data_IF_532745187797
#
_entry.id   IF_532745187797
#
_cell.length_a   1.000
_cell.length_b   1.000
_cell.length_c   1.000
_cell.angle_alpha   90.00
_cell.angle_beta   90.00
_cell.angle_gamma   90.00
#
_symmetry.space_group_name_H-M   'P 1'
#
loop_
_entity.id
_entity.type
_entity.pdbx_description
1 polymer ?
#
# COMPACT_ATOMS: atom_id res chain seq x y z
N UNK A 1 -9.97 4.06 -24.30
CA UNK A 1 -8.83 4.48 -23.19
C UNK A 1 -8.46 3.58 -22.35
N UNK A 2 -7.42 2.96 -21.92
CA UNK A 2 -7.02 2.24 -21.25
C UNK A 2 -7.25 2.65 -19.96
N UNK A 3 -8.57 2.56 -19.82
CA UNK A 3 -9.53 3.65 -18.25
C UNK A 3 -8.68 2.30 -17.15
N UNK A 4 -8.13 3.06 -16.26
CA UNK A 4 -8.03 2.56 -15.54
C UNK A 4 -5.99 2.06 -14.03
N UNK A 5 -5.04 2.76 -14.76
CA UNK A 5 -4.05 2.84 -14.81
C UNK A 5 -3.47 4.23 -14.37
N UNK A 6 -4.88 5.27 -14.22
CA UNK A 6 -4.39 6.80 -13.65
C UNK A 6 -3.11 7.66 -14.61
N UNK A 7 -2.00 6.56 -15.13
CA UNK A 7 -1.30 7.54 -16.43
C UNK A 7 -1.89 7.36 -17.48
N UNK A 8 -2.18 8.95 -18.39
CA UNK A 8 -2.64 9.29 -19.66
C UNK A 8 -0.82 8.93 -20.66
N UNK A 9 -1.49 8.62 -22.10
CA UNK A 9 -0.35 9.21 -23.03
C UNK A 9 0.65 10.08 -22.95
N UNK A 10 0.24 11.03 -22.28
CA UNK A 10 0.70 12.66 -22.55
C UNK A 10 2.02 11.88 -21.05
N UNK A 11 1.11 11.65 -20.24
CA UNK A 11 2.13 11.42 -18.97
C UNK A 11 3.18 10.46 -19.02
N UNK A 12 2.73 9.08 -20.24
CA UNK A 12 3.92 8.16 -21.00
C UNK A 12 5.28 9.13 -21.26
N UNK A 13 4.64 10.07 -22.28
CA UNK A 13 5.59 10.51 -22.84
C UNK A 13 6.80 11.88 -21.87
N UNK A 14 6.19 11.91 -21.02
CA UNK A 14 6.70 13.03 -20.33
C UNK A 14 7.66 12.18 -19.68
N UNK A 15 8.08 11.02 -19.48
CA UNK A 15 8.02 10.52 -18.11
C UNK A 15 7.59 10.27 -16.74
N UNK A 16 6.44 10.97 -16.85
CA UNK A 16 5.50 10.77 -15.23
C UNK A 16 5.42 9.42 -14.71
N UNK A 17 5.71 9.15 -13.95
CA UNK A 17 5.31 7.38 -13.30
C UNK A 17 4.18 7.57 -12.14
N UNK A 18 3.92 8.98 -11.55
CA UNK A 18 2.76 8.80 -10.35
C UNK A 18 1.94 9.57 -10.96
N UNK A 19 0.72 8.97 -10.20
CA UNK A 19 -0.76 9.68 -10.04
C UNK A 19 -1.67 9.44 -9.00
N UNK A 20 -3.17 10.20 -9.03
CA UNK A 20 -4.22 10.00 -8.41
C UNK A 20 -5.46 9.92 -8.52
N UNK A 21 -5.82 9.16 -8.44
CA UNK A 21 -7.24 8.76 -8.92
C UNK A 21 -8.03 7.88 -8.01
N UNK A 22 -9.46 8.28 -8.11
CA UNK A 22 -10.50 7.91 -7.09
C UNK A 22 -10.80 5.81 -7.60
N UNK A 23 -10.04 4.96 -7.14
CA UNK A 23 -10.63 3.51 -7.05
C UNK A 23 -11.58 3.19 -7.44
N UNK A 24 -12.55 3.62 -6.68
CA UNK A 24 -14.44 3.28 -6.37
C UNK A 24 -15.05 4.32 -7.18
N UNK A 25 -15.18 5.00 -8.18
CA UNK A 25 -16.39 5.71 -8.34
C UNK A 25 -17.70 6.50 -7.35
N UNK A 26 -17.40 7.64 -7.03
CA UNK A 26 -18.21 8.31 -6.22
C UNK A 26 -18.06 7.50 -4.67
N UNK A 27 -16.75 7.79 -4.46
CA UNK A 27 -16.61 6.82 -2.77
C UNK A 27 -15.20 7.64 -2.69
N UNK A 28 -15.38 8.49 -1.64
CA UNK A 28 -14.85 9.39 -1.05
C UNK A 28 -13.08 8.27 -0.60
N UNK A 29 -12.41 8.06 -1.35
CA UNK A 29 -11.33 7.29 -1.32
C UNK A 29 -10.06 7.54 -2.97
N UNK A 30 -9.29 8.20 -2.30
CA UNK A 30 -8.09 8.75 -3.33
C UNK A 30 -7.25 7.38 -3.25
N UNK A 31 -6.52 7.19 -3.75
CA UNK A 31 -5.04 6.35 -4.59
C UNK A 31 -4.02 6.85 -4.93
N UNK A 32 -3.11 7.32 -4.47
CA UNK A 32 -2.03 8.39 -4.90
C UNK A 32 -1.01 7.36 -4.98
N UNK A 33 -0.87 7.13 -6.09
CA UNK A 33 0.76 6.27 -6.66
C UNK A 33 1.76 7.09 -6.80
N UNK A 34 2.95 7.04 -6.02
CA UNK A 34 4.57 7.52 -6.25
C UNK A 34 5.22 6.89 -7.00
N UNK A 35 6.35 7.47 -7.89
CA UNK A 35 7.00 6.86 -8.73
C UNK A 35 8.65 7.29 -7.54
N UNK A 36 8.75 5.85 -6.53
CA UNK A 36 9.94 5.96 -5.94
C UNK A 36 11.05 5.39 -6.45
N UNK A 37 10.80 4.80 -8.20
CA UNK A 37 12.20 4.38 -8.55
C UNK A 37 13.26 5.93 -9.44
N UNK A 38 13.82 5.75 -8.52
CA UNK A 38 15.53 6.74 -8.96
C UNK A 38 16.17 6.44 -10.28
N UNK A 39 16.90 7.23 -11.05
CA UNK A 39 16.96 6.59 -12.42
C UNK A 39 18.96 6.36 -11.86
N UNK A 40 19.27 5.84 -11.33
CA UNK A 40 20.50 5.46 -10.73
C UNK A 40 20.67 4.14 -11.14
N UNK A 41 22.39 3.84 -10.96
CA UNK A 41 22.72 2.66 -11.47
C UNK A 41 22.33 1.85 -9.92
N UNK A 42 22.30 2.12 -9.12
CA UNK A 42 22.44 1.47 -7.68
C UNK A 42 20.85 1.58 -7.27
N UNK A 43 19.96 0.11 -8.05
CA UNK A 43 18.92 0.08 -7.89
C UNK A 43 18.09 -0.74 -6.97
N UNK A 44 18.60 -0.75 -5.59
CA UNK A 44 18.09 -1.02 -4.53
C UNK A 44 17.37 0.21 -3.82
N UNK A 45 17.66 1.38 -3.59
CA UNK A 45 17.03 2.67 -3.28
C UNK A 45 15.90 3.42 -3.75
N UNK A 46 15.20 4.25 -3.04
CA UNK A 46 14.21 4.39 -3.51
C UNK A 46 14.16 5.96 -3.23
N UNK A 47 13.31 6.96 -3.76
CA UNK A 47 13.32 8.24 -3.78
C UNK A 47 12.45 9.44 -4.55
N UNK A 48 12.06 10.20 -4.13
CA UNK A 48 11.15 11.21 -4.83
C UNK A 48 11.86 12.21 -5.41
N UNK A 49 11.66 13.01 -6.31
CA UNK A 49 12.50 14.75 -6.61
C UNK A 49 11.25 15.75 -6.29
N UNK A 50 11.68 16.72 -6.09
CA UNK A 50 10.90 17.62 -5.81
C UNK A 50 9.75 18.28 -6.57
N UNK A 51 9.26 18.05 -7.70
CA UNK A 51 8.62 18.42 -8.90
C UNK A 51 7.52 17.26 -7.83
N UNK A 52 7.55 15.79 -7.85
CA UNK A 52 6.40 15.00 -7.27
C UNK A 52 6.23 15.11 -6.58
N UNK A 53 7.08 15.73 -5.01
CA UNK A 53 7.06 15.98 -3.77
C UNK A 53 5.52 17.35 -4.09
N UNK A 54 5.95 18.26 -4.83
CA UNK A 54 4.53 19.48 -4.57
C UNK A 54 3.63 18.85 -5.68
N UNK A 55 3.66 18.50 -6.02
CA UNK A 55 2.74 17.16 -6.57
C UNK A 55 1.52 16.51 -5.86
N UNK A 56 2.69 15.96 -4.53
CA UNK A 56 1.68 15.04 -3.85
C UNK A 56 1.29 15.88 -2.88
N UNK A 57 2.22 16.73 -2.12
CA UNK A 57 1.29 18.18 -1.80
C UNK A 57 -0.02 18.55 -2.04
N UNK A 58 -0.01 18.95 -3.24
CA UNK A 58 -1.60 19.37 -3.98
C UNK A 58 -2.54 18.35 -4.01
N UNK A 59 -2.20 17.17 -3.55
CA UNK A 59 -2.76 16.02 -4.17
C UNK A 59 -3.47 15.68 -2.96
N UNK A 60 -2.85 15.32 -1.76
CA UNK A 60 -2.98 15.46 -0.39
C UNK A 60 -4.19 16.85 -0.30
N UNK A 61 -3.66 17.73 -0.01
CA UNK A 61 -4.81 19.01 0.02
C UNK A 61 -6.03 18.55 -1.04
N UNK A 62 -5.83 18.19 -1.97
CA UNK A 62 -7.18 18.41 -2.34
C UNK A 62 -8.22 16.96 -2.07
N UNK A 63 -7.30 15.96 -1.48
CA UNK A 63 -8.17 15.19 -1.27
C UNK A 63 -9.06 15.17 0.09
N UNK A 64 -7.63 15.70 1.09
CA UNK A 64 -8.78 16.53 2.58
C UNK A 64 -9.55 17.71 2.39
N UNK A 65 -9.84 18.19 1.11
CA UNK A 65 -10.82 19.61 0.62
C UNK A 65 -11.72 18.89 0.26
N UNK A 66 -11.42 17.50 -0.31
CA UNK A 66 -12.89 16.91 -0.74
C UNK A 66 -13.32 15.57 0.10
N UNK A 67 -13.16 16.00 1.27
CA UNK A 67 -13.17 14.73 2.57
C UNK A 67 -13.09 13.04 1.71
N UNK A 68 -12.02 12.89 1.58
CA UNK A 68 -11.51 11.78 0.93
C UNK A 68 -10.69 10.85 1.79
N UNK A 69 -10.63 9.58 2.18
CA UNK A 69 -9.75 8.82 2.57
C UNK A 69 -8.65 8.18 1.51
N UNK A 70 -7.53 8.77 1.81
CA UNK A 70 -6.14 8.39 1.22
C UNK A 70 -4.68 7.41 1.30
N UNK A 71 -4.82 6.57 0.01
CA UNK A 71 -4.22 5.31 0.69
C UNK A 71 -2.99 5.88 -0.27
N UNK A 72 -1.80 6.04 -0.20
CA UNK A 72 -0.59 6.43 -0.83
C UNK A 72 -0.06 5.16 -1.46
N UNK A 73 0.67 4.66 -2.36
CA UNK A 73 1.07 3.68 -2.59
C UNK A 73 2.48 4.21 -3.34
N UNK A 74 3.55 2.99 -3.27
CA UNK A 74 4.71 3.26 -4.04
C UNK A 74 5.54 1.76 -3.45
N UNK A 75 6.98 1.56 -4.65
CA UNK A 75 7.76 0.12 -4.52
C UNK A 75 8.50 0.59 -2.74
N UNK A 76 9.31 1.64 -2.91
CA UNK A 76 10.39 1.56 -1.25
C UNK A 76 9.44 2.09 -0.73
N UNK A 77 10.14 1.59 1.04
CA UNK A 77 9.70 2.00 1.77
C UNK A 77 10.18 3.26 1.96
N UNK A 78 9.65 4.37 3.02
CA UNK A 78 10.12 5.67 3.41
C UNK A 78 11.80 5.47 4.13
N UNK A 79 12.16 4.19 4.72
CA UNK A 79 13.40 4.12 4.78
C UNK A 79 14.44 3.54 3.88
N UNK A 80 14.11 3.00 3.02
CA UNK A 80 14.98 2.87 1.81
C UNK A 80 15.26 3.99 0.65
N UNK A 81 14.72 4.94 1.02
CA UNK A 81 15.05 6.51 0.56
C UNK A 81 16.65 6.65 0.89
N UNK A 82 17.28 7.14 -0.06
CA UNK A 82 18.29 7.72 0.33
C UNK A 82 18.72 8.66 0.07
N UNK A 83 20.32 9.23 0.14
CA UNK A 83 20.73 10.40 -0.25
C UNK A 83 20.85 11.19 -1.22
N UNK A 84 20.48 10.15 -2.47
CA UNK A 84 20.49 10.95 -3.60
C UNK A 84 19.00 11.52 -3.88
N UNK A 85 17.90 10.84 -3.40
CA UNK A 85 16.59 11.03 -3.34
C UNK A 85 16.64 12.87 -2.89
N UNK A 86 16.45 13.65 -3.86
CA UNK A 86 16.52 15.24 -3.46
C UNK A 86 15.35 15.84 -2.61
N UNK A 87 14.45 14.90 -2.06
CA UNK A 87 13.96 15.07 -1.11
C UNK A 87 13.96 14.08 0.07
N UNK A 88 14.19 14.51 1.13
CA UNK A 88 14.56 13.94 2.03
C UNK A 88 13.42 12.42 2.58
N UNK A 89 13.91 11.57 3.04
CA UNK A 89 12.55 10.74 3.35
C UNK A 89 11.54 11.24 4.89
N UNK A 90 12.31 12.56 5.55
CA UNK A 90 12.19 12.85 6.90
C UNK A 90 11.03 13.62 6.23
N UNK A 91 11.03 14.55 5.38
CA UNK A 91 10.01 15.46 4.61
C UNK A 91 8.57 14.49 4.07
N UNK A 92 9.16 13.65 3.31
CA UNK A 92 8.46 12.84 2.75
C UNK A 92 7.05 12.07 4.04
N UNK A 93 7.71 11.55 5.29
CA UNK A 93 7.08 11.30 6.39
C UNK A 93 6.43 12.29 6.78
N UNK A 94 6.96 13.62 7.09
CA UNK A 94 6.42 14.37 7.60
C UNK A 94 5.37 15.08 7.07
N UNK A 95 5.42 15.29 5.46
CA UNK A 95 4.00 15.67 4.58
C UNK A 95 2.83 15.05 5.24
N UNK A 96 2.87 13.11 4.85
CA UNK A 96 2.61 12.11 4.75
C UNK A 96 1.30 12.53 6.11
N UNK A 97 2.41 12.35 7.30
CA UNK A 97 1.60 12.38 8.43
C UNK A 97 1.34 13.48 8.95
N UNK A 98 1.02 14.57 8.30
CA UNK A 98 0.61 15.66 8.54
C UNK A 98 -1.10 16.01 7.84
N UNK A 99 -1.69 14.96 7.34
CA UNK A 99 -2.64 14.90 7.06
C UNK A 99 -3.52 13.64 7.92
N UNK A 100 -4.46 14.17 8.22
CA UNK A 100 -5.24 12.86 9.39
C UNK A 100 -6.44 12.17 8.78
N UNK A 101 -6.48 12.47 7.17
CA UNK A 101 -7.33 11.23 6.34
C UNK A 101 -6.22 10.43 5.79
N UNK A 102 -5.03 10.20 5.51
CA UNK A 102 -3.68 9.63 5.12
C UNK A 102 -4.04 8.16 6.22
N UNK A 103 -4.60 7.42 5.34
CA UNK A 103 -4.78 5.76 6.39
C UNK A 103 -2.90 5.12 6.04
N UNK A 104 -2.77 5.01 4.93
CA UNK A 104 -2.30 4.15 4.69
C UNK A 104 -0.90 4.29 3.49
N UNK A 105 0.64 3.50 3.60
CA UNK A 105 1.58 4.02 2.79
C UNK A 105 1.83 2.13 2.34
N UNK A 106 1.27 2.03 0.97
CA UNK A 106 1.15 0.34 0.96
C UNK A 106 2.98 0.64 -0.31
N UNK A 107 3.30 -0.41 0.40
CA UNK A 107 4.74 -0.51 -0.52
C UNK A 107 5.29 -2.19 -1.09
N UNK A 108 6.09 -2.34 -1.39
CA UNK A 108 6.76 -3.45 -1.43
C UNK A 108 8.40 -3.65 -1.77
N UNK A 109 9.35 -4.14 -2.79
CA UNK A 109 10.72 -4.11 -2.71
C UNK A 109 11.49 -5.09 -1.74
N UNK A 110 11.22 -5.19 -0.28
CA UNK A 110 11.99 -6.23 0.75
C UNK A 110 11.27 -7.68 0.50
N UNK A 111 10.32 -7.89 -0.65
CA UNK A 111 10.07 -9.20 -0.55
C UNK A 111 9.20 -10.22 0.41
N UNK A 112 8.44 -8.98 1.50
CA UNK A 112 8.59 -9.57 2.82
C UNK A 112 7.48 -8.85 3.24
N UNK A 113 5.97 -9.36 4.06
CA UNK A 113 5.10 -8.80 5.00
C UNK A 113 5.60 -7.91 6.06
N UNK A 114 5.46 -6.81 5.91
CA UNK A 114 5.37 -6.15 7.09
C UNK A 114 4.87 -4.83 7.35
N UNK A 115 4.25 -4.69 9.35
CA UNK A 115 3.37 -3.26 9.40
C UNK A 115 4.19 -2.83 10.02
N UNK A 116 4.38 -1.29 9.78
CA UNK A 116 5.01 -0.09 10.31
C UNK A 116 4.02 0.73 10.80
N UNK A 117 4.12 1.44 12.28
CA UNK A 117 3.70 2.95 12.25
C UNK A 117 4.34 3.59 12.16
N UNK A 118 3.84 5.04 11.39
CA UNK A 118 4.61 6.02 10.88
C UNK A 118 4.00 7.21 11.67
N UNK A 119 4.86 7.63 12.85
CA UNK A 119 4.02 9.09 13.27
C UNK A 119 4.54 10.40 13.01
N UNK A 120 4.04 11.41 12.99
CA UNK A 120 4.95 13.15 13.01
C UNK A 120 4.97 12.56 14.51
N UNK A 121 6.25 13.98 14.21
CA UNK A 121 5.91 14.78 15.63
C UNK A 121 5.28 15.01 16.29
N UNK A 122 3.84 15.62 15.69
CA UNK A 122 2.47 16.11 16.13
C UNK A 122 1.50 15.06 16.47
N UNK A 123 2.02 13.51 16.61
CA UNK A 123 1.30 12.47 17.27
C UNK A 123 -0.05 11.99 15.56
N UNK A 124 -0.02 12.71 14.61
CA UNK A 124 -0.51 11.66 13.58
C UNK A 124 0.72 10.53 13.47
N UNK A 125 -0.52 10.18 12.22
CA UNK A 125 0.30 9.02 11.64
C UNK A 125 -0.65 8.35 10.71
N UNK A 126 0.27 7.27 9.62
CA UNK A 126 -0.11 6.20 9.11
C UNK A 126 0.46 4.97 9.16
N UNK A 127 -0.09 3.90 8.65
CA UNK A 127 0.16 2.44 8.39
C UNK A 127 1.34 2.25 7.11
N UNK A 128 2.52 2.03 7.41
CA UNK A 128 3.13 1.22 6.42
C UNK A 128 3.33 0.48 5.91
N UNK A 129 2.71 -0.42 5.03
CA UNK A 129 2.48 -1.63 4.74
C UNK A 129 3.46 -2.45 3.89
N UNK A 130 3.95 -3.29 4.11
CA UNK A 130 4.91 -4.28 3.08
C UNK A 130 4.18 -5.34 2.45
N UNK A 131 3.97 -5.29 1.28
CA UNK A 131 3.86 -6.70 0.67
C UNK A 131 4.90 -7.29 0.24
N UNK A 132 4.79 -8.89 0.46
CA UNK A 132 5.72 -10.05 -0.12
C UNK A 132 5.44 -9.94 -1.34
N UNK A 133 6.30 -10.18 -2.32
CA UNK A 133 6.42 -10.04 -3.54
C UNK A 133 5.81 -11.85 -3.81
N UNK A 134 5.17 -11.77 -5.07
CA UNK A 134 4.32 -12.88 -5.74
C UNK A 134 5.44 -13.55 -6.80
N UNK A 135 6.36 -13.30 -6.87
CA UNK A 135 7.51 -14.28 -7.58
C UNK A 135 8.49 -14.76 -6.74
N UNK A 136 8.57 -14.28 -6.14
CA UNK A 136 9.85 -14.98 -4.69
C UNK A 136 9.06 -15.45 -3.31
N UNK A 137 9.87 -16.03 -2.60
CA UNK A 137 9.15 -16.55 -1.56
C UNK A 137 8.74 -15.14 -0.65
N UNK A 138 7.76 -15.11 0.36
CA UNK A 138 6.65 -16.91 0.56
C UNK A 138 5.24 -16.33 -0.52
N UNK A 139 5.95 -15.65 -1.97
CA UNK A 139 4.42 -15.66 -2.66
C UNK A 139 3.01 -15.58 -2.46
N UNK A 140 2.88 -14.15 -2.00
CA UNK A 140 1.80 -13.70 -1.42
C UNK A 140 1.31 -12.38 -2.00
N UNK A 141 -0.32 -12.44 -1.97
CA UNK A 141 -0.68 -11.04 -1.69
C UNK A 141 -1.54 -10.95 -0.65
N UNK A 142 -1.77 -9.36 -0.44
CA UNK A 142 -3.48 -8.65 0.03
C UNK A 142 -3.80 -8.50 -0.41
N UNK A 143 -5.14 -8.80 0.65
CA UNK A 143 -6.43 -8.42 -0.04
C UNK A 143 -6.77 -7.14 1.20
N UNK A 144 -7.33 -5.86 0.80
CA UNK A 144 -7.25 -4.77 1.91
C UNK A 144 -9.01 -4.54 2.23
N UNK A 145 -9.60 -4.65 3.15
CA UNK A 145 -11.12 -4.33 3.30
C UNK A 145 -11.25 -3.00 4.51
N UNK A 146 -11.66 -1.73 3.74
CA UNK A 146 -11.81 -1.00 4.51
C UNK A 146 -13.92 -0.99 4.83
N UNK A 147 -13.83 -1.00 6.20
CA UNK A 147 -15.32 -1.23 6.24
C UNK A 147 -15.33 -0.04 7.87
N UNK A 148 -16.51 0.87 7.43
CA UNK A 148 -17.04 1.64 8.68
C UNK A 148 -17.58 1.35 9.50
N UNK A 149 -17.06 1.78 10.47
CA UNK A 149 -18.16 0.72 11.71
C UNK A 149 -18.82 1.63 12.65
N UNK A 150 -19.45 2.85 11.95
CA UNK A 150 -19.80 3.77 13.06
C UNK A 150 -19.26 4.44 13.99
N UNK A 151 -19.42 5.48 14.51
CA UNK A 151 -19.11 6.31 15.93
C UNK A 151 -17.64 6.73 15.64
N UNK A 152 -17.45 6.99 13.94
CA UNK A 152 -16.09 8.12 13.81
C UNK A 152 -14.57 6.61 13.67
N UNK A 153 -15.53 5.66 13.14
CA UNK A 153 -14.19 4.32 13.32
C UNK A 153 -14.68 3.54 11.94
N UNK A 154 -13.24 3.47 11.70
CA UNK A 154 -12.94 3.20 10.00
C UNK A 154 -11.50 1.82 10.49
N UNK A 155 -12.28 0.68 10.18
CA UNK A 155 -11.55 -0.80 10.28
C UNK A 155 -10.77 -1.27 8.83
N UNK A 156 -9.71 -1.44 8.88
CA UNK A 156 -8.83 -2.04 7.74
C UNK A 156 -8.32 -3.78 7.70
N UNK A 157 -9.11 -4.57 7.52
CA UNK A 157 -8.81 -5.55 7.35
C UNK A 157 -7.83 -5.96 6.49
N UNK A 158 -6.71 -6.20 6.94
CA UNK A 158 -5.64 -7.07 6.44
C UNK A 158 -5.56 -8.73 5.76
N UNK A 159 -5.49 -8.93 4.81
CA UNK A 159 -5.95 -10.54 4.68
C UNK A 159 -4.80 -10.70 3.25
N UNK A 160 -3.72 -12.01 3.94
CA UNK A 160 -2.49 -12.60 3.46
C UNK A 160 -3.26 -13.82 2.70
N UNK A 161 -2.80 -13.50 1.09
CA UNK A 161 -3.52 -15.07 0.31
C UNK A 161 -1.91 -15.69 -0.37
N UNK A 162 -1.80 -16.43 0.06
CA UNK A 162 -0.48 -17.52 -0.48
C UNK A 162 -1.34 -18.26 -1.48
N UNK A 163 -0.35 -18.31 -2.49
CA UNK A 163 -0.81 -19.72 -3.68
C UNK A 163 -1.23 -20.95 -2.99
N UNK A 164 -2.14 -21.37 -3.33
CA UNK A 164 -2.54 -23.30 -3.39
C UNK A 164 -2.52 -23.93 -4.79
N UNK A 165 -1.24 -23.94 -4.81
CA UNK A 165 -0.62 -24.70 -5.99
C UNK A 165 -0.39 -26.19 -5.76
N UNK A 166 -1.29 -26.97 -6.72
CA UNK A 166 -1.24 -28.63 -6.71
C UNK A 166 0.11 -28.75 -6.42
N UNK A 167 0.61 -29.86 -5.53
CA UNK A 167 1.84 -30.76 -5.47
C UNK A 167 2.53 -30.78 -7.37
N UNK A 168 3.88 -30.68 -7.13
CA UNK A 168 4.35 -31.38 -8.97
C UNK A 168 3.97 -29.91 -9.53
N UNK A 169 2.92 -29.12 -9.52
CA UNK A 169 2.70 -27.82 -10.59
C UNK A 169 3.97 -26.85 -11.01
N UNK A 170 4.01 -25.93 -11.78
CA UNK A 170 5.09 -25.03 -11.94
C UNK A 170 5.43 -24.47 -10.76
N UNK A 171 3.94 -23.78 -10.22
CA UNK A 171 3.60 -22.90 -9.35
C UNK A 171 4.44 -23.23 -8.07
N UNK A 172 4.14 -24.79 -7.53
CA UNK A 172 4.48 -25.04 -6.37
C UNK A 172 6.06 -25.19 -6.18
N UNK A 173 6.63 -25.78 -8.06
CA UNK A 173 7.99 -26.05 -7.82
C UNK A 173 8.45 -24.43 -7.53
N UNK A 174 8.13 -23.48 -8.17
CA UNK A 174 8.55 -22.07 -8.54
C UNK A 174 8.90 -21.60 -7.16
N UNK A 175 7.63 -21.78 -6.30
CA UNK A 175 7.49 -21.57 -4.66
C UNK A 175 8.91 -22.18 -3.90
N UNK A 176 9.03 -23.76 -3.83
CA UNK A 176 9.97 -24.47 -3.79
C UNK A 176 11.99 -24.03 -4.06
N UNK A 177 11.80 -23.40 -5.06
CA UNK A 177 12.65 -23.36 -5.42
C UNK A 177 13.19 -21.86 -4.78
N UNK A 178 12.34 -20.86 -5.02
CA UNK A 178 12.61 -19.51 -4.80
C UNK A 178 12.56 -19.74 -2.58
N UNK A 179 12.17 -20.99 -2.23
CA UNK A 179 11.95 -20.65 -0.46
C UNK A 179 13.89 -21.38 -0.38
N UNK A 180 14.12 -22.23 -1.24
CA UNK A 180 15.38 -22.60 -1.32
C UNK A 180 16.82 -21.48 -1.30
N UNK A 181 16.03 -20.78 -2.42
CA UNK A 181 17.00 -19.58 -2.25
C UNK A 181 17.25 -19.01 -1.52
N UNK A 182 16.05 -18.39 -0.58
CA UNK A 182 16.03 -17.58 0.54
C UNK A 182 17.33 -18.61 1.63
N UNK A 183 16.64 -19.39 1.76
CA UNK A 183 17.77 -20.08 2.80
C UNK A 183 19.04 -19.90 2.60
N UNK A 184 19.69 -20.46 1.26
CA UNK A 184 21.10 -19.40 0.82
C UNK A 184 21.58 -18.66 0.93
N UNK A 185 20.67 -17.60 0.88
CA UNK A 185 21.26 -16.58 1.01
C UNK A 185 21.43 -16.07 1.99
N UNK A 186 20.47 -16.41 2.84
CA UNK A 186 19.64 -15.44 4.12
C UNK A 186 19.62 -16.15 5.69
N UNK A 187 20.15 -17.75 5.54
CA UNK A 187 20.05 -18.86 6.46
C UNK A 187 18.58 -19.20 6.74
N UNK A 188 17.94 -19.67 8.10
CA UNK A 188 16.69 -19.94 8.20
C UNK A 188 15.89 -19.43 7.89
N UNK A 189 15.15 -18.96 6.70
CA UNK A 189 13.85 -18.22 6.39
C UNK A 189 12.60 -18.25 7.04
N UNK A 190 12.69 -19.70 8.29
CA UNK A 190 11.49 -19.84 9.22
C UNK A 190 11.83 -19.06 9.86
N UNK A 191 12.58 -18.58 10.78
CA UNK A 191 13.43 -17.65 11.53
C UNK A 191 12.95 -16.06 11.61
N UNK A 192 13.49 -15.48 10.22
CA UNK A 192 13.20 -14.24 10.02
C UNK A 192 11.60 -14.03 9.22
N UNK A 193 11.00 -15.39 8.90
CA UNK A 193 9.60 -15.18 8.46
C UNK A 193 8.62 -15.47 9.75
N UNK A 194 8.93 -15.89 10.82
CA UNK A 194 8.60 -16.03 12.29
C UNK A 194 8.39 -14.75 12.63
N UNK A 195 8.48 -13.61 12.14
CA UNK A 195 7.82 -12.27 12.96
C UNK A 195 6.56 -11.92 12.34
N UNK A 196 6.08 -13.02 12.99
CA UNK A 196 4.37 -13.61 13.22
C UNK A 196 3.78 -12.05 13.10
N UNK A 197 3.47 -11.18 13.39
CA UNK A 197 2.40 -10.24 13.45
C UNK A 197 2.14 -9.57 12.34
N UNK A 198 3.78 -9.10 11.54
CA UNK A 198 3.29 -9.11 10.25
C UNK A 198 3.64 -9.72 8.99
N UNK A 199 3.44 -11.03 9.03
CA UNK A 199 2.77 -12.16 8.35
C UNK A 199 1.13 -12.57 8.63
N UNK A 200 1.09 -12.28 9.40
CA UNK A 200 -0.54 -12.44 9.89
C UNK A 200 -1.56 -11.23 9.33
N UNK A 201 -2.37 -11.70 9.10
CA UNK A 201 -4.05 -11.18 8.82
C UNK A 201 -4.21 -10.13 10.19
N UNK A 202 -4.36 -8.64 9.98
CA UNK A 202 -4.51 -7.63 10.40
C UNK A 202 -5.58 -7.28 10.38
N UNK A 203 -6.25 -6.31 11.60
CA UNK A 203 -7.00 -5.55 11.84
C UNK A 203 -6.50 -4.65 12.08
N UNK A 204 -6.59 -3.27 11.07
CA UNK A 204 -5.82 -1.70 11.72
C UNK A 204 -7.21 -0.89 12.27
N UNK A 205 -7.30 0.09 13.00
CA UNK A 205 -8.34 0.80 13.36
C UNK A 205 -8.32 2.42 13.68
N UNK A 206 -8.74 2.94 12.70
CA UNK A 206 -8.58 4.67 13.02
C UNK A 206 -10.07 4.90 13.29
N UNK A 207 -9.72 6.21 14.22
CA UNK A 207 -10.31 7.18 14.57
C UNK A 207 -10.29 8.25 13.32
N UNK A 208 -11.98 8.40 12.61
CA UNK A 208 -11.53 9.24 11.70
C UNK A 208 -11.96 11.02 12.08
N UNK A 209 -11.38 11.72 11.20
CA UNK A 209 -11.99 13.17 11.64
C UNK A 209 -13.50 13.13 11.49
N UNK A 210 -14.15 14.06 11.90
CA UNK A 210 -15.64 14.27 12.21
C UNK A 210 -16.41 14.29 10.82
N UNK A 211 -16.00 15.17 10.21
CA UNK A 211 -16.11 15.80 8.72
C UNK A 211 -15.96 14.74 7.95
N UNK A 212 -15.11 13.95 8.13
CA UNK A 212 -14.57 12.68 7.29
C UNK A 212 -15.73 11.55 7.41
N UNK A 213 -15.70 11.22 8.71
CA UNK A 213 -16.91 10.08 8.99
C UNK A 213 -18.12 10.54 8.52
N UNK A 214 -18.71 11.62 8.70
CA UNK A 214 -19.99 12.00 7.83
C UNK A 214 -20.09 12.46 6.76
N UNK A 215 -18.98 12.46 5.91
CA UNK A 215 -18.82 12.41 4.56
C UNK A 215 -19.29 10.88 4.33
N UNK A 216 -18.83 9.53 5.00
CA UNK A 216 -18.61 8.58 4.46
C UNK A 216 -20.08 7.99 4.81
N UNK A 217 -20.63 8.90 6.06
CA UNK A 217 -21.91 8.27 6.60
C UNK A 217 -22.81 8.26 5.49
N UNK A 218 -22.89 9.38 5.06
CA UNK A 218 -23.78 10.09 3.78
C UNK A 218 -23.76 9.32 2.16
N UNK A 219 -22.29 8.54 1.76
CA UNK A 219 -22.46 8.34 0.89
C UNK A 219 -22.92 6.52 0.63
N UNK A 220 -23.66 6.00 1.91
CA UNK A 220 -24.15 4.69 1.99
C UNK A 220 -22.80 3.61 1.38
N UNK A 221 -21.93 3.62 2.26
CA UNK A 221 -20.91 2.64 2.12
C UNK A 221 -21.45 0.72 1.84
N UNK A 222 -21.24 0.21 0.93
CA UNK A 222 -22.08 -1.10 1.16
C UNK A 222 -22.15 -2.01 2.35
N UNK A 223 -22.65 -2.15 2.76
CA UNK A 223 -23.08 -3.35 3.92
C UNK A 223 -21.66 -4.16 3.43
N UNK A 224 -21.08 -4.24 4.37
CA UNK A 224 -19.85 -5.67 4.40
C UNK A 224 -20.41 -6.93 4.03
N UNK A 225 -20.35 -7.07 2.33
CA UNK A 225 -20.85 -8.30 1.71
C UNK A 225 -20.37 -9.46 2.17
N UNK A 226 -21.17 -10.31 3.23
CA UNK A 226 -20.72 -11.04 4.27
C UNK A 226 -20.46 -12.25 3.48
N UNK A 227 -18.80 -12.31 3.04
CA UNK A 227 -18.67 -13.70 2.66
C UNK A 227 -17.75 -13.89 2.19
N UNK A 228 -16.17 -14.26 2.23
CA UNK A 228 -15.52 -15.62 2.24
C UNK A 228 -15.87 -16.60 1.05
N UNK A 229 -17.36 -16.62 1.22
CA UNK A 229 -18.21 -17.71 0.16
C UNK A 229 -18.55 -16.98 -0.95
N UNK A 230 -18.47 -15.82 -0.95
CA UNK A 230 -18.99 -15.14 -2.73
C UNK A 230 -17.52 -15.27 -3.05
N UNK A 231 -16.20 -15.38 -3.15
CA UNK A 231 -15.23 -15.54 -3.54
C UNK A 231 -14.83 -16.65 -3.43
N UNK A 232 -15.82 -17.90 -2.98
CA UNK A 232 -15.48 -19.05 -3.78
C UNK A 232 -16.07 -19.42 -4.93
N UNK A 233 -17.12 -18.45 -5.10
CA UNK A 233 -17.99 -18.71 -6.35
C UNK A 233 -17.37 -17.72 -7.55
N UNK A 234 -16.31 -17.44 -7.34
CA UNK A 234 -15.82 -17.03 -8.72
C UNK A 234 -15.23 -18.04 -9.88
N UNK A 235 -15.67 -18.75 -10.67
CA UNK A 235 -14.85 -19.06 -11.58
C UNK A 235 -13.68 -19.40 -11.69
N UNK A 236 -13.24 -21.01 -11.76
CA UNK A 236 -11.73 -21.11 -11.78
C UNK A 236 -11.36 -20.63 -13.32
#
# INVERSE_FOLDING_TARGET
>A
QPDGHGLDLSDALDGIGYFSVQPLPGKPIRLIVLNTLMNQPAHASGGIGPDQYDWLETELDRARSADELVIVGGHHRLEDFTMLSSVDSGEVKDLLASYDNVLLYLVGHGHSNAIRKVESSGGLGFWELMCASTVDYPQQTRILELVYEGNDYLSVYVTNLGQNAPPGSPAARGRALTAARKIFIWGDVRERWRDQHSASNLLLRYKLPATLAASIEQEQWPERVESLETLKQLPE
#
